data_IF_167584478312
#
_entry.id   IF_167584478312
#
_cell.length_a   1.000
_cell.length_b   1.000
_cell.length_c   1.000
_cell.angle_alpha   90.00
_cell.angle_beta   90.00
_cell.angle_gamma   90.00
#
_symmetry.space_group_name_H-M   'P 1'
#
loop_
_entity.id
_entity.type
_entity.pdbx_description
1 polymer ?
#
# COMPACT_ATOMS: atom_id res chain seq x y z
N UNK A 1 7.47 16.49 3.73
CA UNK A 1 7.28 15.89 4.62
C UNK A 1 7.34 13.70 3.22
N UNK A 2 6.69 13.71 2.43
CA UNK A 2 6.89 12.78 1.42
C UNK A 2 8.09 12.94 0.59
N UNK A 3 8.37 14.25 0.27
CA UNK A 3 9.52 15.06 -0.53
C UNK A 3 10.99 14.99 0.57
N UNK A 4 10.41 15.09 1.62
CA UNK A 4 12.08 14.98 2.40
C UNK A 4 12.47 13.39 2.70
N UNK A 5 11.04 12.55 2.83
CA UNK A 5 11.35 11.11 2.84
C UNK A 5 11.91 9.96 1.67
N UNK A 6 11.56 11.27 0.63
CA UNK A 6 11.95 10.71 -0.52
C UNK A 6 13.24 11.18 -1.53
N UNK A 7 13.64 12.52 -0.67
CA UNK A 7 15.03 13.04 -0.86
C UNK A 7 15.93 11.82 0.11
N UNK A 8 15.52 11.83 1.56
CA UNK A 8 16.32 11.15 2.32
C UNK A 8 16.92 9.54 1.27
N UNK A 9 15.49 8.97 0.80
CA UNK A 9 16.04 7.92 -0.04
C UNK A 9 16.79 7.92 -1.15
N UNK A 10 17.10 8.97 -2.01
CA UNK A 10 18.02 9.59 -2.98
C UNK A 10 19.45 10.10 -2.77
N UNK A 11 19.41 10.87 -1.59
CA UNK A 11 20.37 11.56 -1.18
C UNK A 11 21.39 11.02 -0.17
N UNK A 12 20.89 9.97 0.63
CA UNK A 12 21.90 9.35 1.59
C UNK A 12 22.72 7.94 0.90
N UNK A 13 24.07 8.23 1.15
CA UNK A 13 24.93 7.24 0.98
C UNK A 13 24.35 5.69 1.27
N UNK A 14 23.85 5.84 2.27
CA UNK A 14 23.77 4.45 3.90
C UNK A 14 22.24 3.63 2.66
N UNK A 15 21.61 4.70 1.84
CA UNK A 15 20.50 3.98 1.48
C UNK A 15 20.48 3.16 0.21
N UNK A 16 21.70 3.61 -0.64
CA UNK A 16 22.09 3.36 -1.54
C UNK A 16 21.95 1.71 -2.55
N UNK A 17 22.33 0.23 -1.28
CA UNK A 17 22.18 -0.54 -1.53
C UNK A 17 19.98 -0.92 -2.35
N UNK A 18 19.29 -0.34 -1.05
CA UNK A 18 17.88 -0.08 -1.03
C UNK A 18 17.70 0.63 -2.42
N UNK A 19 18.13 1.66 -2.82
CA UNK A 19 18.02 2.56 -3.90
C UNK A 19 17.86 1.74 -4.89
N UNK A 20 19.10 0.89 -5.12
CA UNK A 20 19.40 0.03 -6.43
C UNK A 20 18.42 -0.95 -6.52
N UNK A 21 18.48 -1.75 -5.62
CA UNK A 21 17.30 -2.83 -5.17
C UNK A 21 15.69 -1.99 -5.69
N UNK A 22 15.26 -1.04 -5.41
CA UNK A 22 14.55 -0.13 -5.66
C UNK A 22 13.91 -0.21 -7.30
N UNK A 23 15.08 0.77 -7.78
CA UNK A 23 15.20 1.10 -9.51
C UNK A 23 14.77 -0.48 -10.20
N UNK A 24 15.41 -1.32 -9.62
CA UNK A 24 15.79 -2.49 -9.92
C UNK A 24 13.98 -3.25 -10.05
N UNK A 25 13.50 -3.12 -8.77
CA UNK A 25 12.41 -3.57 -9.10
C UNK A 25 11.08 -2.71 -10.17
N UNK A 26 11.62 -1.58 -9.79
CA UNK A 26 10.69 -0.29 -10.94
C UNK A 26 10.76 -0.77 -12.20
N UNK A 27 12.22 -0.97 -12.86
CA UNK A 27 12.68 -1.36 -13.57
C UNK A 27 11.73 -3.16 -14.44
N UNK A 28 12.35 -3.96 -13.74
CA UNK A 28 11.02 -5.28 -13.65
C UNK A 28 9.73 -4.92 -13.48
N UNK A 29 9.20 -4.18 -12.98
CA UNK A 29 7.88 -4.00 -13.01
C UNK A 29 7.19 -3.34 -14.13
N UNK A 30 8.16 -2.37 -14.88
CA UNK A 30 7.78 -1.64 -16.03
C UNK A 30 7.50 -2.48 -16.82
N UNK A 31 8.46 -3.45 -17.27
CA UNK A 31 8.58 -4.62 -17.85
C UNK A 31 7.39 -5.36 -18.56
N UNK A 32 7.22 -5.90 -16.81
CA UNK A 32 5.86 -6.64 -16.72
C UNK A 32 4.31 -6.04 -17.29
N UNK A 33 4.46 -4.58 -16.68
CA UNK A 33 3.36 -4.42 -16.90
C UNK A 33 2.99 -3.64 -18.01
N UNK A 34 4.08 -3.50 -18.90
CA UNK A 34 4.18 -3.43 -20.41
C UNK A 34 4.77 -4.33 -21.38
N UNK A 35 4.16 -5.80 -20.94
CA UNK A 35 4.63 -7.17 -21.56
C UNK A 35 4.29 -7.06 -23.13
N UNK A 36 3.05 -6.57 -23.44
CA UNK A 36 2.90 -6.15 -25.12
C UNK A 36 4.16 -5.13 -25.58
N UNK A 37 4.94 -4.78 -25.38
CA UNK A 37 5.90 -3.71 -25.47
C UNK A 37 7.18 -4.76 -25.72
N UNK A 38 7.31 -5.32 -24.49
CA UNK A 38 8.41 -5.99 -24.59
C UNK A 38 8.55 -7.55 -23.99
N UNK A 39 9.62 -8.25 -24.51
CA UNK A 39 9.70 -9.57 -24.35
C UNK A 39 9.68 -10.31 -22.90
N UNK A 40 8.28 -11.29 -22.74
CA UNK A 40 8.48 -11.85 -21.44
C UNK A 40 9.83 -12.39 -20.95
N UNK A 41 10.46 -13.07 -21.66
CA UNK A 41 11.97 -13.38 -21.15
C UNK A 41 12.60 -12.53 -20.72
N UNK A 42 12.79 -10.91 -21.08
CA UNK A 42 13.75 -9.61 -20.77
C UNK A 42 12.96 -9.70 -19.45
N UNK A 43 11.63 -9.79 -19.09
CA UNK A 43 10.79 -9.07 -17.89
C UNK A 43 11.54 -10.25 -16.64
N UNK A 44 11.40 -11.47 -16.97
CA UNK A 44 11.83 -12.58 -16.58
C UNK A 44 13.55 -12.70 -16.28
N UNK A 45 14.48 -12.53 -17.06
CA UNK A 45 15.50 -11.98 -16.93
C UNK A 45 16.31 -11.10 -15.54
N UNK A 46 15.53 -9.90 -15.59
CA UNK A 46 15.32 -9.06 -14.56
C UNK A 46 14.67 -8.95 -13.53
N UNK A 47 13.59 -9.96 -13.21
CA UNK A 47 12.70 -10.35 -11.44
C UNK A 47 13.30 -11.62 -11.21
N UNK A 48 14.13 -12.57 -11.97
CA UNK A 48 14.53 -13.54 -11.04
C UNK A 48 15.57 -13.36 -10.57
N UNK A 49 16.80 -12.46 -10.81
CA UNK A 49 18.21 -12.03 -9.94
C UNK A 49 17.62 -11.39 -8.57
N UNK A 50 16.58 -9.95 -9.16
CA UNK A 50 16.27 -9.30 -8.07
C UNK A 50 15.60 -10.38 -6.53
N UNK A 51 14.81 -11.20 -7.05
CA UNK A 51 14.11 -11.78 -5.93
C UNK A 51 15.18 -13.11 -5.24
N UNK A 52 16.15 -13.57 -5.70
CA UNK A 52 16.95 -14.00 -4.97
C UNK A 52 17.70 -13.06 -4.44
N UNK A 53 18.40 -12.10 -4.82
CA UNK A 53 19.26 -10.97 -4.10
C UNK A 53 18.10 -10.58 -2.60
N UNK A 54 17.42 -10.03 -3.09
CA UNK A 54 15.55 -9.74 -1.68
C UNK A 54 15.95 -10.72 -0.89
N UNK A 55 16.05 -12.28 -1.39
CA UNK A 55 15.93 -13.28 -0.09
C UNK A 55 17.10 -13.60 0.81
N UNK A 56 18.33 -13.33 -0.25
CA UNK A 56 19.59 -13.77 0.13
C UNK A 56 19.98 -12.48 1.33
N UNK A 57 19.90 -10.92 1.16
CA UNK A 57 19.60 -9.95 1.92
C UNK A 57 18.63 -9.97 2.98
N UNK A 58 17.39 -10.37 2.65
CA UNK A 58 16.63 -10.92 4.12
C UNK A 58 16.93 -11.62 4.94
N UNK A 59 17.12 -12.75 4.80
CA UNK A 59 17.88 -14.04 5.40
C UNK A 59 19.20 -13.32 6.04
N UNK A 60 19.97 -12.74 5.94
CA UNK A 60 20.87 -12.21 6.04
C UNK A 60 20.59 -11.41 7.46
N UNK A 61 19.40 -10.06 6.57
CA UNK A 61 19.29 -9.46 7.99
C UNK A 61 18.51 -9.53 8.96
N UNK A 62 17.97 -11.17 8.26
CA UNK A 62 17.11 -11.58 9.91
C UNK A 62 18.14 -12.52 10.46
N UNK A 63 18.81 -13.04 10.17
CA UNK A 63 20.18 -14.45 10.68
C UNK A 63 21.23 -13.46 11.79
N UNK A 64 21.66 -11.79 10.75
CA UNK A 64 23.04 -11.42 11.56
C UNK A 64 21.90 -10.27 12.40
N UNK A 65 20.54 -9.99 12.28
CA UNK A 65 19.88 -8.91 12.59
C UNK A 65 20.65 -7.46 12.85
N UNK A 66 21.52 -7.19 11.81
CA UNK A 66 22.06 -6.28 11.28
C UNK A 66 21.57 -5.49 10.00
N UNK A 67 21.41 -3.67 10.23
CA UNK A 67 21.30 -3.30 9.51
C UNK A 67 22.04 -3.24 7.96
N UNK A 68 21.40 -3.36 6.68
CA UNK A 68 21.87 -3.92 5.68
C UNK A 68 22.95 -2.60 5.11
N UNK A 69 22.70 -1.58 5.41
CA UNK A 69 23.88 -0.58 5.84
C UNK A 69 24.64 -0.33 6.20
N UNK A 70 25.28 -1.20 7.30
CA UNK A 70 26.67 -1.83 7.85
C UNK A 70 26.92 -3.07 7.38
N UNK A 71 26.73 -3.27 6.87
CA UNK A 71 27.29 -4.82 6.69
C UNK A 71 29.13 -4.89 5.96
N UNK A 72 29.42 -5.55 6.00
CA UNK A 72 31.21 -5.11 5.82
C UNK A 72 30.97 -6.13 4.83
N UNK A 73 32.25 -6.10 4.19
CA UNK A 73 32.20 -6.60 2.85
C UNK A 73 32.23 -7.90 2.39
N UNK A 74 32.40 -8.61 3.30
CA UNK A 74 32.89 -10.07 3.58
C UNK A 74 31.50 -10.89 4.11
N UNK A 75 29.79 -10.29 4.25
CA UNK A 75 28.69 -10.49 4.81
C UNK A 75 27.98 -10.48 3.58
N UNK A 76 28.35 -8.75 2.88
CA UNK A 76 27.70 -8.87 1.48
C UNK A 76 28.37 -9.40 0.46
N UNK A 77 29.44 -10.13 0.42
CA UNK A 77 29.76 -11.45 -0.64
C UNK A 77 29.06 -12.48 -0.11
N UNK A 78 29.33 -12.85 1.39
CA UNK A 78 27.88 -13.95 1.63
C UNK A 78 26.32 -13.80 0.77
N UNK A 79 25.85 -12.29 1.18
CA UNK A 79 24.89 -12.25 0.94
C UNK A 79 24.96 -12.60 -1.16
N UNK A 80 25.81 -12.06 -1.77
CA UNK A 80 25.64 -12.15 -3.13
C UNK A 80 25.49 -13.85 -3.33
N UNK A 81 26.48 -14.49 -2.49
CA UNK A 81 26.53 -15.82 -2.86
C UNK A 81 25.39 -16.87 -2.32
N UNK A 82 24.69 -16.18 -1.19
CA UNK A 82 23.44 -17.01 -0.90
C UNK A 82 22.51 -16.51 -2.03
N UNK A 83 22.33 -15.59 -2.74
CA UNK A 83 21.18 -15.06 -3.84
C UNK A 83 21.57 -15.91 -4.97
N UNK A 84 22.75 -15.73 -5.65
CA UNK A 84 22.95 -16.61 -6.04
C UNK A 84 22.75 -17.99 -6.13
N UNK A 85 23.17 -18.72 -5.22
CA UNK A 85 22.37 -20.01 -4.80
C UNK A 85 21.02 -20.34 -4.88
N UNK A 86 20.32 -19.46 -4.30
CA UNK A 86 18.82 -19.04 -4.46
C UNK A 86 18.30 -18.85 -5.50
N UNK A 87 18.76 -18.04 -6.38
CA UNK A 87 18.77 -17.69 -7.79
C UNK A 87 18.76 -18.93 -8.77
N UNK A 88 19.60 -19.91 -8.52
CA UNK A 88 20.22 -21.13 -9.35
C UNK A 88 19.25 -22.29 -8.50
N UNK A 89 18.98 -22.68 -7.54
CA UNK A 89 17.93 -22.89 -6.76
C UNK A 89 16.06 -22.66 -7.18
N UNK A 90 16.43 -21.86 -7.33
CA UNK A 90 15.05 -21.16 -7.98
C UNK A 90 14.67 -21.60 -9.29
N UNK A 91 15.49 -21.43 -9.79
CA UNK A 91 16.15 -22.18 -11.66
C UNK A 91 15.28 -23.68 -12.10
N UNK A 92 15.67 -24.27 -10.74
CA UNK A 92 15.30 -25.88 -11.36
C UNK A 92 13.98 -25.91 -10.05
N UNK A 93 13.64 -25.45 -8.82
CA UNK A 93 12.74 -26.13 -8.08
C UNK A 93 11.84 -24.63 -7.99
N UNK A 94 11.44 -24.47 -9.31
CA UNK A 94 10.48 -22.90 -9.82
C UNK A 94 9.52 -22.88 -9.29
N UNK A 95 8.85 -24.22 -9.78
CA UNK A 95 7.53 -24.33 -9.70
C UNK A 95 6.27 -24.48 -8.54
N UNK A 96 7.59 -25.24 -7.65
CA UNK A 96 7.10 -25.47 -5.96
C UNK A 96 6.76 -24.06 -5.16
N UNK A 97 8.65 -23.62 -5.40
CA UNK A 97 8.50 -22.83 -4.40
C UNK A 97 8.07 -21.27 -4.72
N UNK A 98 7.82 -20.90 -6.19
CA UNK A 98 6.99 -19.56 -6.63
C UNK A 98 5.58 -19.70 -6.01
N UNK A 99 5.19 -21.25 -6.05
CA UNK A 99 3.71 -21.16 -6.03
C UNK A 99 3.20 -20.35 -3.97
N UNK A 100 4.39 -21.17 -3.30
CA UNK A 100 4.26 -21.01 -1.80
C UNK A 100 4.75 -18.95 -1.69
N UNK A 101 5.73 -19.08 -2.32
CA UNK A 101 6.24 -17.64 -1.46
C UNK A 101 5.72 -16.72 -2.22
N UNK A 102 4.68 -16.93 -3.53
CA UNK A 102 3.95 -16.27 -3.87
C UNK A 102 2.14 -15.74 -3.15
N UNK A 103 1.97 -16.82 -2.84
CA UNK A 103 0.50 -16.58 -2.06
C UNK A 103 0.94 -16.00 -0.56
N UNK A 104 2.17 -15.97 0.41
CA UNK A 104 2.80 -15.00 1.25
C UNK A 104 3.43 -13.78 0.81
N UNK A 105 4.17 -13.81 -0.48
CA UNK A 105 4.38 -12.08 -0.95
C UNK A 105 3.38 -11.97 -1.22
N UNK A 106 1.63 -12.00 -1.87
CA UNK A 106 0.94 -11.63 -1.74
C UNK A 106 0.05 -10.72 -0.85
N UNK A 107 -0.21 -11.76 0.06
CA UNK A 107 -0.72 -10.80 1.39
C UNK A 107 0.53 -10.42 2.15
N UNK A 108 1.42 -10.53 1.85
CA UNK A 108 2.28 -9.64 3.01
C UNK A 108 2.52 -8.03 2.17
N UNK A 109 2.22 -8.13 1.09
CA UNK A 109 2.51 -7.00 -0.12
C UNK A 109 1.15 -6.49 0.61
N UNK A 110 0.43 -6.42 0.08
CA UNK A 110 -1.44 -6.31 0.12
C UNK A 110 -1.38 -5.62 2.03
N UNK A 111 -1.05 -6.27 3.07
CA UNK A 111 -0.93 -6.27 3.85
C UNK A 111 -0.28 -4.43 4.47
N UNK A 112 1.37 -4.90 4.07
CA UNK A 112 2.30 -3.91 3.95
C UNK A 112 1.72 -2.71 3.72
N UNK A 113 1.69 -2.59 2.43
CA UNK A 113 1.10 -1.27 1.71
C UNK A 113 -0.29 -0.79 2.06
N UNK A 114 -1.31 -1.45 2.63
CA UNK A 114 -2.43 -1.23 3.09
C UNK A 114 -2.06 -0.57 4.33
N UNK A 115 -1.37 -1.45 5.68
CA UNK A 115 -1.29 -0.67 6.72
C UNK A 115 -0.34 0.59 6.63
N UNK A 116 0.84 0.76 6.01
CA UNK A 116 1.32 1.91 6.16
C UNK A 116 0.66 2.87 5.14
N UNK A 117 0.06 2.92 4.04
CA UNK A 117 -0.94 3.96 3.96
C UNK A 117 -2.37 4.28 4.69
N UNK A 118 -2.86 3.47 5.23
CA UNK A 118 -4.16 4.19 6.05
C UNK A 118 -3.34 4.71 7.20
N UNK A 119 -1.91 4.91 7.66
CA UNK A 119 -1.49 5.56 8.76
C UNK A 119 -1.22 6.79 8.10
N UNK A 120 -0.87 6.67 6.77
CA UNK A 120 -0.68 8.00 6.07
C UNK A 120 -1.71 8.77 5.99
N UNK A 121 -3.10 7.76 5.49
CA UNK A 121 -4.27 8.77 5.52
C UNK A 121 -4.29 9.57 7.24
N UNK A 122 -4.54 8.84 8.18
CA UNK A 122 -4.22 9.19 9.25
C UNK A 122 -3.51 10.51 9.53
N UNK A 123 -2.20 10.50 9.76
CA UNK A 123 -1.75 11.27 9.60
C UNK A 123 -1.74 12.56 9.03
N UNK A 124 -2.01 12.90 7.55
CA UNK A 124 -2.61 13.58 6.69
C UNK A 124 -3.34 13.94 7.23
N UNK A 125 -4.49 13.26 7.18
CA UNK A 125 -6.00 13.78 7.77
C UNK A 125 -5.62 14.55 8.92
N UNK A 126 -5.51 14.25 9.91
CA UNK A 126 -5.10 14.52 11.57
C UNK A 126 -3.85 16.44 11.17
N UNK A 127 -2.86 16.23 10.69
CA UNK A 127 -2.12 17.53 10.54
C UNK A 127 -3.35 18.40 9.53
N UNK A 128 -3.94 17.89 8.46
CA UNK A 128 -5.12 18.58 7.91
C UNK A 128 -6.29 19.61 9.07
N UNK A 129 -6.39 18.60 10.35
CA UNK A 129 -7.10 19.18 11.10
C UNK A 129 -6.65 20.31 12.08
N UNK A 130 -5.07 19.65 12.27
CA UNK A 130 -4.62 20.62 13.53
C UNK A 130 -4.18 21.96 12.31
N UNK A 131 -4.17 22.14 11.13
CA UNK A 131 -4.22 23.11 10.37
C UNK A 131 -5.26 24.10 10.59
N UNK A 132 -6.32 23.31 10.35
CA UNK A 132 -7.48 24.38 10.86
C UNK A 132 -7.96 24.65 12.31
N UNK A 133 -7.50 23.71 13.18
CA UNK A 133 -7.72 24.13 14.61
C UNK A 133 -6.97 25.25 14.89
N UNK A 134 -5.80 25.73 13.68
CA UNK A 134 -5.18 26.74 14.66
C UNK A 134 -5.72 28.19 13.72
N UNK A 135 -6.85 28.05 13.53
CA UNK A 135 -6.99 29.80 13.04
C UNK A 135 -8.32 29.74 13.86
N UNK A 136 -8.18 31.59 13.95
CA UNK A 136 -8.86 32.34 14.57
C UNK A 136 -10.73 31.92 14.45
N UNK A 137 -10.84 31.68 15.26
CA UNK A 137 -12.99 31.72 15.66
C UNK A 137 -13.23 33.06 15.04
N UNK A 138 -14.72 32.57 14.53
CA UNK A 138 -15.13 31.21 14.44
C UNK A 138 -14.87 30.43 12.72
N UNK A 139 -13.66 30.76 12.52
CA UNK A 139 -13.63 30.34 11.68
C UNK A 139 -12.86 28.88 11.30
N UNK A 140 -12.02 28.48 12.15
CA UNK A 140 -11.43 27.03 13.01
C UNK A 140 -13.04 26.01 13.05
N UNK A 141 -14.07 26.39 13.53
CA UNK A 141 -15.01 25.47 13.62
C UNK A 141 -16.17 25.29 12.65
N UNK A 142 -16.26 26.27 11.79
CA UNK A 142 -16.59 26.16 10.15
C UNK A 142 -15.95 25.49 9.38
N UNK A 143 -14.82 25.21 9.03
CA UNK A 143 -13.96 24.72 8.60
C UNK A 143 -13.56 23.62 9.02
N UNK A 144 -13.72 22.89 10.44
CA UNK A 144 -13.58 21.85 11.20
C UNK A 144 -14.93 20.61 10.68
N UNK A 145 -15.81 21.62 10.55
CA UNK A 145 -17.42 21.04 10.21
C UNK A 145 -17.73 20.52 8.76
N UNK A 146 -17.01 21.39 8.00
CA UNK A 146 -16.53 21.39 6.48
C UNK A 146 -15.61 19.93 5.90
N UNK A 147 -14.93 20.21 6.76
CA UNK A 147 -13.82 18.91 6.67
C UNK A 147 -14.66 17.84 7.09
N UNK A 148 -15.61 17.32 8.26
CA UNK A 148 -16.03 16.20 8.58
C UNK A 148 -17.03 16.01 7.68
N UNK A 149 -18.52 16.56 7.64
CA UNK A 149 -18.99 16.59 7.05
C UNK A 149 -19.00 16.33 5.28
N UNK A 150 -18.09 17.84 4.54
CA UNK A 150 -17.87 17.41 3.54
C UNK A 150 -17.14 16.57 2.71
N UNK A 151 -16.11 16.14 4.11
CA UNK A 151 -15.55 15.21 3.53
C UNK A 151 -16.08 13.45 3.73
N UNK A 152 -17.08 13.63 4.63
CA UNK A 152 -17.94 12.09 4.76
C UNK A 152 -18.78 11.84 3.18
N UNK A 153 -19.52 13.00 3.46
CA UNK A 153 -20.10 12.91 2.37
C UNK A 153 -20.02 12.61 0.97
N UNK A 154 -18.46 13.38 0.50
CA UNK A 154 -17.84 13.31 -0.48
C UNK A 154 -17.23 12.08 -0.83
N UNK A 155 -17.05 11.80 0.52
CA UNK A 155 -16.04 9.99 -0.03
C UNK A 155 -17.64 9.19 -0.22
N UNK A 156 -18.54 8.98 0.43
CA UNK A 156 -19.55 7.88 0.31
C UNK A 156 -20.22 8.22 -1.58
N UNK A 157 -20.07 9.84 -2.01
CA UNK A 157 -20.58 9.95 -3.31
C UNK A 157 -19.95 9.23 -4.42
N UNK A 158 -18.51 9.57 -4.09
CA UNK A 158 -17.39 8.94 -5.18
C UNK A 158 -17.41 7.58 -5.35
N UNK A 159 -17.17 7.15 -4.13
CA UNK A 159 -17.86 5.30 -3.89
C UNK A 159 -18.74 4.84 -4.60
N UNK A 160 -19.72 5.67 -4.02
CA UNK A 160 -21.54 5.24 -5.18
C UNK A 160 -20.87 5.14 -6.50
N UNK A 161 -20.19 6.36 -7.37
CA UNK A 161 -20.01 6.69 -8.45
C UNK A 161 -19.51 5.35 -9.19
N UNK A 162 -17.94 5.08 -8.54
CA UNK A 162 -17.60 4.60 -8.78
C UNK A 162 -17.97 2.66 -8.50
N UNK A 163 -18.43 2.38 -7.33
CA UNK A 163 -19.37 1.29 -7.67
C UNK A 163 -20.38 1.17 -9.19
N UNK A 164 -21.31 2.30 -9.30
CA UNK A 164 -21.88 2.25 -10.55
C UNK A 164 -21.39 2.04 -11.48
N UNK A 165 -20.42 2.58 -11.67
CA UNK A 165 -19.58 3.46 -13.42
C UNK A 165 -18.77 1.61 -13.52
N UNK A 166 -18.02 1.14 -12.29
CA UNK A 166 -17.66 0.02 -12.25
C UNK A 166 -18.68 -1.27 -12.60
N UNK A 167 -19.59 -1.23 -12.33
CA UNK A 167 -20.44 -2.11 -12.82
C UNK A 167 -20.80 -2.32 -14.28
N UNK A 168 -20.61 -1.24 -14.47
CA UNK A 168 -21.34 -0.69 -15.89
C UNK A 168 -19.85 -1.52 -16.94
N UNK A 169 -18.64 -1.05 -16.26
CA UNK A 169 -17.52 -1.51 -17.23
C UNK A 169 -17.40 -2.72 -17.19
N UNK A 170 -17.35 -3.25 -15.99
CA UNK A 170 -17.37 -5.45 -15.65
C UNK A 170 -17.65 -5.94 -17.13
N UNK A 171 -17.45 -6.42 -18.12
CA UNK A 171 -18.49 -7.04 -19.07
C UNK A 171 -18.01 -8.92 -18.65
N UNK A 172 -18.23 -8.70 -17.62
CA UNK A 172 -17.80 -10.44 -17.13
C UNK A 172 -19.38 -10.89 -16.53
N UNK A 173 -19.58 -12.09 -16.14
CA UNK A 173 -20.70 -12.73 -15.22
C UNK A 173 -21.12 -11.53 -13.91
N UNK A 174 -22.68 -11.57 -14.41
CA UNK A 174 -23.50 -10.98 -13.39
C UNK A 174 -23.01 -10.62 -11.72
N UNK A 175 -22.48 -11.88 -10.82
CA UNK A 175 -22.50 -12.22 -9.91
C UNK A 175 -20.61 -11.82 -9.55
N UNK A 176 -19.84 -11.30 -10.13
CA UNK A 176 -18.41 -10.70 -10.29
C UNK A 176 -18.62 -9.38 -9.93
N UNK A 177 -19.45 -8.97 -10.66
CA UNK A 177 -19.93 -7.56 -10.91
C UNK A 177 -21.00 -7.17 -9.55
N UNK A 178 -22.02 -8.15 -8.74
CA UNK A 178 -22.31 -7.71 -7.96
C UNK A 178 -21.48 -7.90 -6.74
N UNK A 179 -20.67 -8.63 -6.69
CA UNK A 179 -19.96 -8.89 -5.52
C UNK A 179 -18.76 -7.49 -5.45
N UNK A 180 -18.41 -6.92 -6.20
CA UNK A 180 -17.68 -5.52 -6.22
C UNK A 180 -18.49 -4.54 -5.74
N UNK A 181 -19.32 -4.42 -6.15
CA UNK A 181 -20.55 -3.54 -6.00
C UNK A 181 -21.22 -3.32 -4.42
N UNK A 182 -21.15 -4.50 -3.81
CA UNK A 182 -21.46 -5.12 -2.80
C UNK A 182 -20.01 -4.49 -1.39
N UNK A 183 -18.94 -4.75 -1.71
CA UNK A 183 -17.59 -4.06 -1.42
C UNK A 183 -17.95 -2.43 -1.05
N UNK A 184 -18.44 -1.65 -2.68
CA UNK A 184 -18.87 0.00 -2.40
C UNK A 184 -19.54 -0.05 -1.09
N UNK A 185 -20.24 -1.17 -1.05
CA UNK A 185 -21.51 -1.02 -0.06
C UNK A 185 -21.31 -0.79 1.36
N UNK A 186 -20.39 -2.04 1.67
CA UNK A 186 -19.52 -2.64 2.68
C UNK A 186 -18.62 -1.19 3.52
N UNK A 187 -18.30 -0.86 2.45
CA UNK A 187 -16.99 0.60 2.90
C UNK A 187 -17.73 1.89 3.03
N UNK A 188 -18.88 2.08 2.40
CA UNK A 188 -19.73 2.88 2.89
C UNK A 188 -20.46 3.03 3.97
N UNK A 189 -20.80 1.58 4.50
CA UNK A 189 -21.23 1.66 5.90
C UNK A 189 -20.43 1.41 6.90
N UNK A 190 -19.46 1.08 6.72
CA UNK A 190 -18.12 1.51 7.54
C UNK A 190 -18.08 2.99 8.05
N UNK A 191 -18.08 3.64 6.92
CA UNK A 191 -17.66 5.10 6.74
C UNK A 191 -19.18 5.58 7.96
N UNK A 192 -19.80 5.59 7.15
CA UNK A 192 -21.37 6.39 7.95
C UNK A 192 -21.00 5.47 9.42
N UNK A 193 -21.24 4.26 10.10
CA UNK A 193 -20.63 4.26 11.43
C UNK A 193 -19.36 4.39 11.78
N UNK A 194 -18.73 5.09 11.46
CA UNK A 194 -17.94 5.83 12.06
C UNK A 194 -18.07 6.93 12.00
N UNK A 195 -18.59 7.79 11.44
CA UNK A 195 -19.10 9.20 11.19
C UNK A 195 -20.16 9.23 12.38
N UNK A 196 -21.33 8.28 12.03
CA UNK A 196 -21.26 8.30 13.54
C UNK A 196 -20.97 8.29 14.45
N UNK A 197 -20.35 7.45 14.90
CA UNK A 197 -19.25 7.29 16.19
C UNK A 197 -18.70 8.97 16.39
N UNK A 198 -18.24 9.30 15.30
CA UNK A 198 -17.49 10.58 16.03
C UNK A 198 -18.39 11.68 15.96
N UNK A 199 -19.76 11.96 15.58
CA UNK A 199 -20.54 12.18 16.11
C UNK A 199 -20.87 12.47 17.18
N UNK A 200 -21.04 11.19 17.74
CA UNK A 200 -21.40 11.35 19.35
C UNK A 200 -20.25 11.38 20.26
N UNK A 201 -18.70 11.27 19.58
CA UNK A 201 -17.79 12.02 20.68
C UNK A 201 -18.27 13.78 20.42
N UNK A 202 -19.04 14.40 20.14
CA UNK A 202 -19.33 15.40 19.96
C UNK A 202 -20.28 15.86 21.86
N UNK A 203 -20.59 15.20 22.19
CA UNK A 203 -21.68 14.74 23.77
C UNK A 203 -19.94 15.46 24.41
N UNK A 204 -18.90 14.63 24.22
CA UNK A 204 -17.62 15.32 24.94
C UNK A 204 -16.63 16.30 24.71
N UNK A 205 -17.55 17.17 23.58
CA UNK A 205 -17.06 18.06 22.86
C UNK A 205 -15.94 18.20 22.23
N UNK A 206 -15.58 16.89 21.49
CA UNK A 206 -14.66 16.38 20.83
C UNK A 206 -15.19 16.39 19.20
N UNK A 207 -15.11 17.32 18.45
CA UNK A 207 -15.11 17.24 16.54
C UNK A 207 -13.86 16.88 16.28
N UNK A 208 -14.52 15.26 16.07
CA UNK A 208 -13.46 14.44 15.14
C UNK A 208 -13.02 14.57 13.80
N UNK A 209 -12.52 15.98 13.28
CA UNK A 209 -12.75 16.52 11.92
C UNK A 209 -11.72 15.79 11.30
N UNK A 210 -10.80 15.47 11.66
CA UNK A 210 -9.64 15.09 10.82
C UNK A 210 -10.13 13.48 10.22
N UNK A 211 -11.81 12.70 10.74
CA UNK A 211 -11.96 11.71 10.19
C UNK A 211 -12.45 11.66 8.56
N UNK A 212 -13.13 12.91 8.40
CA UNK A 212 -13.55 13.15 6.88
C UNK A 212 -12.87 13.14 6.17
N UNK A 213 -11.38 14.22 6.23
CA UNK A 213 -10.67 14.14 5.52
C UNK A 213 -9.44 12.75 5.26
N UNK A 214 -9.73 11.76 6.30
CA UNK A 214 -9.39 10.23 6.44
C UNK A 214 -10.10 9.70 5.34
N UNK A 215 -11.58 9.68 5.38
CA UNK A 215 -12.29 9.05 4.48
C UNK A 215 -11.90 9.63 3.06
N UNK A 216 -11.83 10.85 2.70
CA UNK A 216 -11.30 10.80 1.34
C UNK A 216 -10.10 10.25 0.58
N UNK A 217 -9.28 10.55 1.77
CA UNK A 217 -7.93 9.74 1.60
C UNK A 217 -8.00 8.06 1.04
N UNK A 218 -8.83 7.36 2.08
CA UNK A 218 -8.90 6.34 2.02
C UNK A 218 -9.82 5.83 0.68
N UNK A 219 -10.85 6.55 0.64
CA UNK A 219 -11.75 6.63 -0.73
C UNK A 219 -10.67 6.46 -2.13
N UNK A 220 -9.67 7.28 -2.06
CA UNK A 220 -8.78 7.22 -3.31
C UNK A 220 -8.29 5.85 -3.19
N UNK A 221 -8.11 5.27 -2.09
CA UNK A 221 -7.45 4.16 -2.40
C UNK A 221 -8.40 2.96 -2.66
N UNK A 222 -9.46 2.77 -2.26
CA UNK A 222 -10.85 2.20 -2.44
C UNK A 222 -11.28 2.23 -4.13
N UNK A 223 -11.34 3.18 -4.61
CA UNK A 223 -11.07 3.58 -6.00
C UNK A 223 -10.25 2.45 -6.91
N UNK A 224 -8.80 3.12 -6.33
CA UNK A 224 -7.92 2.50 -7.01
C UNK A 224 -8.08 0.87 -7.40
N UNK A 225 -8.33 0.09 -5.92
CA UNK A 225 -8.33 -1.16 -5.92
C UNK A 225 -9.64 -2.11 -6.71
N UNK A 226 -10.62 -0.99 -6.25
CA UNK A 226 -11.83 -1.48 -7.34
C UNK A 226 -11.89 -1.14 -8.64
N UNK A 227 -11.01 -0.29 -9.09
CA UNK A 227 -10.56 -0.02 -10.47
C UNK A 227 -9.85 -1.62 -11.24
N UNK A 228 -8.23 -1.61 -10.45
CA UNK A 228 -7.83 -2.89 -9.99
C UNK A 228 -8.29 -3.73 -10.68
N UNK A 229 -9.18 -4.12 -9.77
CA UNK A 229 -10.13 -5.52 -9.51
C UNK A 229 -10.89 -5.40 -11.01
N UNK A 230 -11.67 -4.45 -11.40
CA UNK A 230 -12.47 -4.28 -12.61
C UNK A 230 -11.76 -4.43 -13.98
N UNK A 231 -9.95 -3.48 -13.94
CA UNK A 231 -9.21 -3.68 -14.85
C UNK A 231 -8.84 -5.57 -15.57
N UNK A 232 -8.53 -5.49 -14.15
CA UNK A 232 -8.18 -7.69 -13.63
C UNK A 232 -8.98 -8.50 -14.42
N UNK A 233 -10.46 -8.31 -14.12
CA UNK A 233 -11.12 -8.75 -14.62
C UNK A 233 -11.89 -8.71 -15.69
N UNK A 234 -11.55 -7.45 -16.53
CA UNK A 234 -12.24 -6.93 -18.00
C UNK A 234 -11.32 -7.33 -18.89
N UNK A 235 -9.88 -8.09 -18.39
CA UNK A 235 -8.54 -7.72 -19.60
C UNK A 235 -9.05 -8.95 -20.26
N UNK A 236 -10.07 -10.37 -20.49
CA UNK A 236 -10.58 -11.32 -21.36
C UNK A 236 -10.27 -10.61 -22.44
N UNK A 237 -9.30 -10.73 -23.52
CA UNK A 237 -9.05 -10.42 -24.46
C UNK A 237 -9.71 -9.31 -25.44
N UNK A 238 -8.04 -8.92 -25.89
CA UNK A 238 -8.28 -7.94 -27.18
C UNK A 238 -8.51 -6.38 -27.78
N UNK A 239 -9.02 -5.47 -26.57
CA UNK A 239 -9.68 -4.27 -26.65
C UNK A 239 -8.42 -3.55 -26.30
N UNK A 240 -7.85 -2.61 -27.32
CA UNK A 240 -7.25 -1.61 -27.59
C UNK A 240 -7.64 -0.38 -26.76
N UNK A 241 -8.86 -0.75 -25.59
CA UNK A 241 -9.22 0.26 -25.19
C UNK A 241 -8.52 0.88 -23.73
N UNK A 242 -7.84 0.20 -23.52
CA UNK A 242 -7.38 0.11 -21.91
C UNK A 242 -5.83 1.12 -21.41
N UNK A 243 -4.90 1.16 -22.70
CA UNK A 243 -3.39 1.56 -22.60
C UNK A 243 -3.45 2.83 -21.75
N UNK A 244 -4.63 3.73 -21.43
CA UNK A 244 -4.91 5.27 -20.28
C UNK A 244 -5.07 4.25 -18.82
N UNK A 245 -5.67 3.43 -18.96
CA UNK A 245 -5.83 3.02 -17.36
C UNK A 245 -5.00 2.42 -16.94
N UNK A 246 -4.05 1.64 -18.07
CA UNK A 246 -3.24 0.76 -17.51
C UNK A 246 -2.18 1.79 -16.46
N UNK A 247 -1.95 2.87 -17.89
CA UNK A 247 -1.10 3.47 -17.55
C UNK A 247 -1.35 4.22 -16.20
N UNK A 248 -2.15 4.74 -15.81
CA UNK A 248 -3.08 5.07 -14.27
C UNK A 248 -3.11 4.44 -13.18
N UNK A 249 -2.74 3.44 -13.34
CA UNK A 249 -2.96 2.06 -12.37
C UNK A 249 -1.43 1.79 -11.76
N UNK A 250 -0.67 1.76 -12.67
CA UNK A 250 0.86 1.56 -13.37
C UNK A 250 1.60 2.97 -12.37
N UNK A 251 1.19 4.61 -12.86
CA UNK A 251 1.45 5.09 -11.79
C UNK A 251 1.13 5.31 -10.70
N UNK A 252 -0.07 5.32 -10.24
CA UNK A 252 -0.53 5.23 -8.99
C UNK A 252 0.20 4.17 -8.20
N UNK A 253 0.23 2.91 -8.81
CA UNK A 253 1.32 1.34 -8.10
C UNK A 253 2.67 1.55 -7.58
N UNK A 254 3.47 2.52 -8.70
CA UNK A 254 4.57 2.88 -8.30
C UNK A 254 4.74 4.10 -7.21
N UNK A 255 3.49 4.94 -7.23
CA UNK A 255 3.20 6.05 -6.28
C UNK A 255 3.41 5.60 -4.71
N UNK A 256 2.10 4.43 -4.89
CA UNK A 256 1.87 3.30 -3.58
C UNK A 256 3.97 2.90 -3.27
N UNK A 257 4.53 2.24 -4.05
CA UNK A 257 5.53 1.53 -3.99
C UNK A 257 6.79 2.46 -3.31
N UNK A 258 6.64 3.96 -4.18
CA UNK A 258 7.62 4.29 -3.31
C UNK A 258 7.33 5.16 -2.35
N UNK A 259 6.23 5.68 -1.85
CA UNK A 259 5.55 6.07 -0.71
C UNK A 259 5.95 4.58 0.29
N UNK A 260 5.72 4.10 0.04
CA UNK A 260 5.81 2.40 0.92
C UNK A 260 7.35 2.64 1.90
N UNK A 261 8.06 2.40 0.86
CA UNK A 261 9.26 2.36 0.39
C UNK A 261 9.92 4.10 1.12
N UNK A 262 9.89 4.77 1.43
CA UNK A 262 9.80 5.61 1.44
C UNK A 262 9.76 6.23 2.95
N UNK A 263 8.25 5.75 2.89
CA UNK A 263 7.49 5.92 4.62
C UNK A 263 8.76 5.04 5.54
N UNK A 264 8.67 3.83 5.16
CA UNK A 264 9.59 2.65 6.18
C UNK A 264 11.21 3.10 6.35
N UNK A 265 11.60 4.13 5.40
CA UNK A 265 13.05 4.63 5.51
C UNK A 265 13.19 5.89 6.35
N UNK A 266 12.09 6.45 6.85
CA UNK A 266 11.69 7.81 7.30
C UNK A 266 11.95 7.59 9.01
N UNK A 267 12.08 8.30 9.22
CA UNK A 267 12.35 8.42 11.28
C UNK A 267 11.32 7.58 11.83
N UNK A 268 10.47 7.08 11.48
CA UNK A 268 9.07 6.19 12.02
C UNK A 268 9.77 4.68 12.20
N UNK A 269 10.52 4.68 10.95
CA UNK A 269 11.23 2.85 11.24
C UNK A 269 11.49 2.57 12.34
N UNK A 270 12.61 3.17 13.21
CA UNK A 270 13.52 2.76 14.48
C UNK A 270 12.23 2.32 15.25
N UNK A 271 10.85 3.28 15.46
CA UNK A 271 10.02 2.93 16.55
C UNK A 271 9.13 1.71 15.89
N UNK A 272 9.44 1.48 14.53
CA UNK A 272 8.55 0.48 14.15
C UNK A 272 9.32 -1.00 14.42
N UNK A 273 11.06 -0.71 14.49
CA UNK A 273 11.78 -2.07 14.52
C UNK A 273 11.70 -1.99 16.27
N UNK A 274 11.31 -0.93 17.15
CA UNK A 274 11.73 -1.34 18.71
C UNK A 274 9.91 -2.13 19.03
N UNK A 275 9.09 -2.04 18.29
CA UNK A 275 7.98 -2.43 18.66
C UNK A 275 8.06 -3.89 17.95
N UNK A 276 8.69 -4.53 16.81
CA UNK A 276 9.01 -5.35 15.79
C UNK A 276 9.62 -6.69 16.76
N UNK A 277 10.60 -6.10 17.44
CA UNK A 277 12.02 -6.63 17.90
C UNK A 277 12.78 -7.84 17.37
N UNK A 278 12.18 -8.42 16.53
CA UNK A 278 12.27 -9.95 15.66
C UNK A 278 13.01 -9.08 14.22
N UNK A 279 12.47 -8.29 13.39
CA UNK A 279 12.71 -7.66 12.22
C UNK A 279 13.10 -6.33 12.37
N UNK A 280 14.73 -6.05 12.01
CA UNK A 280 15.19 -4.49 11.07
C UNK A 280 14.53 -4.37 10.13
N UNK A 281 14.55 -2.51 9.80
CA UNK A 281 13.60 -1.60 9.42
C UNK A 281 14.05 -2.37 7.65
N UNK A 282 15.39 -2.34 7.63
CA UNK A 282 15.68 -3.07 6.32
C UNK A 282 15.24 -4.59 5.90
N UNK A 283 14.77 -5.35 6.71
CA UNK A 283 14.64 -6.68 6.32
C UNK A 283 13.09 -6.45 5.98
N UNK A 284 12.03 -5.76 6.79
CA UNK A 284 11.07 -4.85 5.73
C UNK A 284 10.87 -4.70 4.60
N UNK A 285 11.92 -3.77 4.39
CA UNK A 285 11.82 -3.29 2.92
C UNK A 285 12.41 -4.20 1.93
N UNK A 286 13.45 -4.85 2.63
CA UNK A 286 13.96 -6.25 1.50
C UNK A 286 12.84 -7.21 1.51
N UNK A 287 12.02 -7.88 2.58
CA UNK A 287 10.75 -8.45 2.31
C UNK A 287 9.73 -7.59 1.19
N UNK A 288 9.29 -6.31 1.26
CA UNK A 288 8.56 -5.81 0.56
C UNK A 288 8.92 -5.64 -0.73
N UNK A 289 10.14 -5.49 -1.36
CA UNK A 289 10.76 -5.38 -2.45
C UNK A 289 10.33 -6.75 -2.98
N UNK A 290 10.97 -7.63 -2.25
CA UNK A 290 10.45 -9.00 -2.60
C UNK A 290 8.54 -9.77 -2.56
N UNK A 291 8.08 -9.20 -2.32
CA UNK A 291 6.68 -9.42 -2.06
C UNK A 291 6.31 -8.90 -3.14
N UNK A 292 6.29 -7.81 -3.47
CA UNK A 292 5.83 -6.80 -5.17
C UNK A 292 6.59 -7.91 -6.10
N UNK A 293 8.09 -7.65 -6.33
CA UNK A 293 8.64 -8.85 -7.43
C UNK A 293 7.86 -10.57 -7.47
N UNK A 294 7.56 -10.63 -6.34
CA UNK A 294 6.59 -12.02 -6.62
C UNK A 294 5.69 -11.54 -7.02
N UNK A 295 4.94 -10.97 -6.19
CA UNK A 295 3.40 -10.74 -7.03
C UNK A 295 3.27 -10.13 -8.39
N UNK A 296 3.70 -9.79 -8.73
CA UNK A 296 3.98 -9.18 -10.25
C UNK A 296 4.49 -10.72 -11.33
N UNK A 297 5.31 -11.01 -10.84
CA UNK A 297 6.27 -12.40 -11.59
C UNK A 297 5.23 -13.65 -11.71
N UNK A 298 4.05 -13.93 -10.75
CA UNK A 298 3.08 -14.83 -10.57
C UNK A 298 2.02 -13.61 -11.38
N UNK A 299 1.51 -12.71 -11.63
CA UNK A 299 0.69 -12.30 -12.14
C UNK A 299 1.08 -12.87 -13.87
N UNK A 300 1.97 -12.32 -14.04
CA UNK A 300 2.47 -12.92 -15.62
C UNK A 300 2.75 -14.33 -15.84
N UNK A 301 3.00 -14.96 -14.50
CA UNK A 301 3.42 -16.56 -15.06
C UNK A 301 2.27 -17.51 -15.36
N UNK A 302 1.03 -17.06 -14.22
CA UNK A 302 0.00 -17.43 -14.43
C UNK A 302 -1.36 -16.30 -14.07
N UNK A 303 -1.69 -15.70 -15.41
CA UNK A 303 -3.10 -15.14 -15.87
C UNK A 303 -4.05 -15.66 -15.13
N UNK A 304 -4.49 -17.06 -14.37
CA UNK A 304 -5.57 -17.80 -14.03
C UNK A 304 -5.56 -16.70 -12.39
N UNK A 305 -4.15 -16.75 -11.77
CA UNK A 305 -3.71 -16.51 -10.56
C UNK A 305 -3.78 -15.27 -10.35
N UNK A 306 -3.63 -14.50 -11.10
CA UNK A 306 -3.80 -13.09 -11.34
C UNK A 306 -5.49 -12.91 -11.55
N UNK A 307 -5.87 -13.35 -11.97
CA UNK A 307 -7.72 -13.09 -12.70
C UNK A 307 -8.50 -14.06 -11.25
N UNK A 308 -7.84 -14.35 -10.56
CA UNK A 308 -8.58 -14.71 -9.36
C UNK A 308 -8.91 -14.15 -8.48
N UNK A 309 -10.22 -14.12 -8.58
CA UNK A 309 -11.68 -13.24 -7.71
C UNK A 309 -10.62 -13.36 -6.27
N UNK A 310 -9.85 -14.33 -5.90
CA UNK A 310 -9.12 -13.96 -4.56
C UNK A 310 -8.10 -12.87 -4.44
N UNK A 311 -7.29 -12.64 -5.38
CA UNK A 311 -6.45 -11.44 -5.28
C UNK A 311 -7.20 -10.08 -5.18
N UNK A 312 -8.48 -9.96 -6.01
CA UNK A 312 -8.92 -8.53 -6.01
C UNK A 312 -9.77 -8.61 -5.03
N UNK A 313 -10.43 -9.71 -4.37
CA UNK A 313 -10.92 -9.74 -2.72
C UNK A 313 -10.10 -9.39 -1.80
N UNK A 314 -8.93 -10.54 -1.63
CA UNK A 314 -7.67 -10.02 -0.23
C UNK A 314 -7.40 -8.57 0.01
N UNK A 315 -7.39 -7.59 -1.31
CA UNK A 315 -7.34 -6.35 -1.16
C UNK A 315 -7.84 -5.89 -0.24
N UNK A 316 -9.41 -6.14 -0.74
CA UNK A 316 -10.52 -5.31 0.36
C UNK A 316 -10.73 -5.83 1.39
N UNK A 317 -10.50 -7.20 1.46
CA UNK A 317 -10.84 -7.97 3.09
C UNK A 317 -9.73 -7.67 3.82
N UNK A 318 -8.41 -7.20 3.70
CA UNK A 318 -7.61 -6.92 4.13
C UNK A 318 -7.83 -5.44 4.87
N UNK A 319 -8.31 -4.72 3.66
CA UNK A 319 -8.26 -2.61 3.80
C UNK A 319 -9.57 -3.23 4.41
N UNK A 320 -11.00 -3.52 4.97
CA UNK A 320 -11.99 -3.61 5.06
C UNK A 320 -11.87 -3.04 6.97
N UNK A 321 -10.88 -4.48 7.09
CA UNK A 321 -10.81 -4.26 8.64
C UNK A 321 -10.05 -3.24 9.41
N UNK A 322 -8.83 -2.94 8.54
CA UNK A 322 -7.48 -1.79 8.85
C UNK A 322 -8.45 -0.41 9.05
N UNK A 323 -9.41 -0.20 8.00
CA UNK A 323 -10.40 0.85 7.53
C UNK A 323 -10.77 1.09 9.12
N UNK A 324 -11.46 0.07 9.72
CA UNK A 324 -12.26 0.01 11.33
C UNK A 324 -11.21 0.40 12.05
N UNK A 325 -10.26 -0.70 12.13
CA UNK A 325 -9.31 -0.69 12.95
C UNK A 325 -8.67 0.99 13.33
N UNK A 326 -7.80 1.74 12.39
CA UNK A 326 -7.16 2.88 11.76
C UNK A 326 -8.23 3.89 12.25
N UNK A 327 -9.67 3.48 11.98
CA UNK A 327 -10.86 5.07 12.47
C UNK A 327 -11.20 5.02 13.66
N UNK A 328 -11.13 3.42 14.57
CA UNK A 328 -11.48 3.46 16.00
C UNK A 328 -10.22 3.78 16.75
N UNK A 329 -9.28 3.75 16.33
CA UNK A 329 -8.10 3.78 17.15
C UNK A 329 -7.56 5.42 17.30
N UNK A 330 -7.95 5.77 15.74
CA UNK A 330 -7.98 7.24 15.64
C UNK A 330 -8.56 8.40 16.70
N UNK A 331 -9.78 7.81 16.68
CA UNK A 331 -11.02 8.06 17.39
C UNK A 331 -10.61 8.62 18.85
N UNK A 332 -10.26 7.14 19.48
CA UNK A 332 -10.18 7.08 21.00
C UNK A 332 -8.57 8.02 21.34
N UNK A 333 -7.39 7.61 20.22
CA UNK A 333 -6.43 8.79 20.60
C UNK A 333 -6.62 9.71 20.20
N UNK A 334 -7.87 10.43 19.91
CA UNK A 334 -7.95 11.64 19.66
C UNK A 334 -8.16 12.91 20.66
N UNK A 335 -8.92 12.13 21.91
CA UNK A 335 -9.38 12.54 23.61
C UNK A 335 -7.59 12.91 24.33
N UNK A 336 -6.69 12.13 24.01
CA UNK A 336 -5.11 12.42 24.40
C UNK A 336 -4.97 13.40 23.91
N UNK A 337 -4.58 13.47 22.48
CA UNK A 337 -3.97 14.74 21.64
C UNK A 337 -4.96 16.12 21.90
N UNK A 338 -5.93 16.06 22.22
CA UNK A 338 -6.72 17.32 22.42
C UNK A 338 -6.43 17.61 23.86
N UNK A 339 -6.30 17.00 24.55
CA UNK A 339 -5.97 17.35 26.29
C UNK A 339 -4.46 17.66 26.25
N UNK A 340 -3.22 17.30 25.64
CA UNK A 340 -2.20 18.06 25.31
C UNK A 340 -2.27 19.36 24.77
N UNK A 341 -2.76 19.79 23.60
CA UNK A 341 -2.99 20.51 22.67
C UNK A 341 -3.83 21.77 23.64
N UNK A 342 -4.79 21.81 24.30
CA UNK A 342 -4.92 22.47 25.84
C UNK A 342 -4.27 23.00 26.71
N UNK A 343 -3.48 22.07 27.14
CA UNK A 343 -1.81 22.36 28.24
C UNK A 343 -0.62 23.23 27.64
N UNK A 344 -0.72 23.15 26.21
CA UNK A 344 0.62 23.72 25.23
C UNK A 344 -0.08 25.19 25.22
N UNK A 345 -0.94 25.72 25.08
CA UNK A 345 -1.57 26.93 24.81
C UNK A 345 -1.63 27.87 25.94
#
# INVERSE_FOLDING_TARGET
MVIEDLKALFLKKENLLILILTIWLIIGFTLFSFIEFFSYEIALAIFRPLLGFCVGFFVISLVTRKDLRELNWKLLLLAVGIAVTIVFLFTGIWRFIVRFLYRFGIISYILITAIFYMYACYKYAFKADEKAYSLEEPKNHILRWIMFIGGTLLSIFIIRIVAIVGINWARRSPKVVDGLGLVGIIIMVIMVVLAVIGILTLIIKRLNAWLGVFFLLVTLLAIYLMFSAYYALGSSGNTTSDLWLQIGLYLFDLGLIIYTISTIIGEKSEKISETLKIMKVDAIIMWLIFSKAAYELAAAADPRIAADLLNSVLGFLLFIPLLIIAGIIGIVNYGKIKEERESAV
#
